data_IF_015384532813
#
_entry.id   IF_015384532813
#
_cell.length_a   1.000
_cell.length_b   1.000
_cell.length_c   1.000
_cell.angle_alpha   90.00
_cell.angle_beta   90.00
_cell.angle_gamma   90.00
#
_symmetry.space_group_name_H-M   'P 1'
#
loop_
_entity.id
_entity.type
_entity.pdbx_description
1 polymer ?
#
# COMPACT_ATOMS: atom_id res chain seq x y z
N UNK A 1 -14.30 6.81 -9.95
CA UNK A 1 -14.85 5.79 -9.39
C UNK A 1 -16.12 6.47 -8.39
N UNK A 2 -15.89 7.56 -7.78
CA UNK A 2 -16.56 8.37 -7.29
C UNK A 2 -18.23 8.43 -7.88
N UNK A 3 -18.59 8.38 -8.96
CA UNK A 3 -19.92 8.18 -9.43
C UNK A 3 -20.47 6.74 -9.69
N UNK A 4 -19.63 5.77 -9.16
CA UNK A 4 -20.07 4.30 -9.07
C UNK A 4 -20.98 4.46 -7.25
N UNK A 5 -20.06 4.93 -6.58
CA UNK A 5 -20.39 4.74 -5.10
C UNK A 5 -21.54 5.85 -5.09
N UNK A 6 -21.81 7.05 -5.78
CA UNK A 6 -22.79 7.88 -5.82
C UNK A 6 -24.17 6.72 -6.18
N UNK A 7 -23.96 6.36 -7.43
CA UNK A 7 -25.11 5.29 -7.97
C UNK A 7 -25.50 4.50 -6.57
N UNK A 8 -24.64 3.84 -6.19
CA UNK A 8 -25.05 2.82 -5.07
C UNK A 8 -26.21 3.75 -4.33
N UNK A 9 -25.30 4.89 -3.13
CA UNK A 9 -26.32 5.35 -2.66
C UNK A 9 -27.78 5.49 -3.24
N UNK A 10 -27.88 6.44 -4.85
CA UNK A 10 -28.56 6.73 -5.08
C UNK A 10 -29.96 5.27 -5.09
N UNK A 11 -29.19 4.31 -5.29
CA UNK A 11 -29.93 3.32 -5.60
C UNK A 11 -30.75 2.63 -4.26
N UNK A 12 -29.65 2.90 -3.45
CA UNK A 12 -30.28 2.19 -1.81
C UNK A 12 -31.59 3.33 -1.21
N UNK A 13 -31.16 4.95 -1.71
CA UNK A 13 -32.43 5.85 -1.15
C UNK A 13 -33.67 5.18 -2.31
N UNK A 14 -33.23 5.12 -3.51
CA UNK A 14 -34.59 4.81 -4.74
C UNK A 14 -35.61 3.65 -3.51
N UNK A 15 -34.71 2.16 -3.53
CA UNK A 15 -35.03 1.17 -3.14
C UNK A 15 -36.17 1.27 -1.26
N UNK A 16 -35.41 2.48 -0.54
CA UNK A 16 -35.82 2.50 0.63
C UNK A 16 -37.25 3.90 0.26
N UNK A 17 -37.14 4.35 -0.48
CA UNK A 17 -38.37 5.10 -1.33
C UNK A 17 -39.85 4.18 -1.52
N UNK A 18 -39.39 3.40 -1.87
CA UNK A 18 -40.21 2.46 -2.58
C UNK A 18 -41.30 1.96 -1.11
N UNK A 19 -40.83 1.82 0.20
CA UNK A 19 -41.61 1.34 1.42
C UNK A 19 -42.03 0.26 1.06
N UNK A 20 -41.60 -0.97 0.77
CA UNK A 20 -41.92 -1.92 -0.03
C UNK A 20 -40.80 -3.12 0.21
N UNK A 21 -39.52 -2.34 0.75
CA UNK A 21 -38.62 -3.29 0.90
C UNK A 21 -38.24 -4.05 2.42
N UNK A 22 -37.98 -5.91 1.73
CA UNK A 22 -37.46 -6.26 3.04
C UNK A 22 -35.91 -5.84 3.82
N UNK A 23 -35.45 -6.16 4.99
CA UNK A 23 -34.52 -4.99 5.50
C UNK A 23 -33.51 -6.01 5.14
N UNK A 24 -33.21 -6.67 4.37
CA UNK A 24 -32.16 -7.57 4.10
C UNK A 24 -31.90 -7.72 2.71
N UNK A 25 -32.96 -8.45 1.79
CA UNK A 25 -31.93 -8.82 0.09
C UNK A 25 -32.86 -7.90 -0.34
N UNK A 26 -33.68 -6.90 -0.11
CA UNK A 26 -34.02 -5.39 -0.95
C UNK A 26 -32.89 -4.64 -1.85
N UNK A 27 -31.65 -3.96 -0.90
CA UNK A 27 -30.54 -3.94 -1.04
C UNK A 27 -29.77 -4.75 -1.67
N UNK A 28 -29.69 -6.21 -2.13
CA UNK A 28 -28.52 -6.56 -2.77
C UNK A 28 -28.34 -6.12 -4.01
N UNK A 29 -29.24 -5.83 -4.81
CA UNK A 29 -28.97 -5.46 -6.13
C UNK A 29 -27.98 -3.63 -6.04
N UNK A 30 -28.29 -2.60 -5.13
CA UNK A 30 -27.35 -1.84 -4.98
C UNK A 30 -25.99 -2.14 -4.50
N UNK A 31 -25.68 -2.93 -4.17
CA UNK A 31 -24.12 -3.52 -3.38
C UNK A 31 -23.95 -4.51 -4.44
N UNK A 32 -24.58 -5.32 -5.35
CA UNK A 32 -23.92 -6.04 -6.04
C UNK A 32 -23.25 -5.87 -7.21
N UNK A 33 -24.31 -4.46 -7.67
CA UNK A 33 -23.60 -3.28 -8.59
C UNK A 33 -22.41 -2.67 -8.19
N UNK A 34 -22.37 -1.98 -7.42
CA UNK A 34 -21.30 -1.51 -7.15
C UNK A 34 -19.83 -2.52 -7.28
N UNK A 35 -19.90 -3.60 -6.01
CA UNK A 35 -18.77 -4.58 -6.42
C UNK A 35 -18.58 -4.97 -8.05
N UNK A 36 -19.64 -5.22 -9.00
CA UNK A 36 -19.39 -5.43 -9.77
C UNK A 36 -19.07 -4.59 -11.03
N UNK A 37 -19.00 -3.44 -10.66
CA UNK A 37 -18.58 -1.82 -11.40
C UNK A 37 -17.12 -1.50 -10.77
N UNK A 38 -16.53 -1.85 -9.44
CA UNK A 38 -15.46 -1.87 -9.04
C UNK A 38 -14.25 -3.59 -9.16
N UNK A 39 -15.11 -4.36 -9.80
CA UNK A 39 -14.59 -5.82 -10.09
C UNK A 39 -14.30 -5.28 -11.64
N UNK A 40 -14.78 -4.43 -12.41
CA UNK A 40 -14.66 -4.83 -13.74
C UNK A 40 -13.59 -4.34 -14.37
N UNK A 41 -12.96 -3.02 -13.60
CA UNK A 41 -11.13 -2.40 -13.81
C UNK A 41 -10.47 -3.95 -12.78
N UNK A 42 -10.27 -4.40 -12.84
CA UNK A 42 -9.32 -5.47 -12.14
C UNK A 42 -8.78 -6.69 -13.14
N UNK A 43 -8.10 -6.98 -12.82
CA UNK A 43 -7.60 -8.27 -13.85
C UNK A 43 -6.80 -9.33 -13.01
N UNK A 44 -7.39 -10.90 -12.97
CA UNK A 44 -8.29 -10.98 -13.44
C UNK A 44 -10.17 -9.86 -13.17
N UNK A 45 -10.42 -9.82 -13.76
CA UNK A 45 -11.85 -8.71 -13.60
C UNK A 45 -12.85 -9.69 -12.01
N UNK A 46 -13.22 -9.15 -11.61
CA UNK A 46 -14.19 -10.18 -10.05
C UNK A 46 -15.84 -9.86 -10.67
N UNK A 47 -16.58 -10.96 -10.26
CA UNK A 47 -17.93 -10.91 -10.49
C UNK A 47 -18.73 -10.77 -9.26
N UNK A 48 -19.78 -10.13 -8.42
CA UNK A 48 -20.39 -10.72 -7.60
C UNK A 48 -21.50 -11.02 -7.80
N UNK A 49 -22.17 -12.36 -7.36
CA UNK A 49 -23.23 -12.86 -7.89
C UNK A 49 -24.18 -13.30 -6.50
N UNK A 50 -25.68 -12.88 -6.00
CA UNK A 50 -26.00 -13.45 -5.20
C UNK A 50 -26.86 -14.83 -5.27
N UNK A 51 -27.63 -15.25 -4.34
CA UNK A 51 -28.04 -15.80 -4.60
C UNK A 51 -27.82 -17.45 -5.12
N UNK A 52 -26.64 -17.85 -3.96
CA UNK A 52 -25.84 -18.94 -4.23
C UNK A 52 -26.36 -20.45 -3.74
N UNK A 53 -26.18 -21.08 -4.61
CA UNK A 53 -26.84 -23.02 -4.81
C UNK A 53 -26.30 -23.13 -2.97
N UNK A 54 -27.00 -23.98 -2.61
CA UNK A 54 -26.21 -24.95 -1.12
C UNK A 54 -25.35 -25.82 -1.45
N UNK A 55 -24.25 -26.10 -0.73
CA UNK A 55 -22.79 -26.69 -1.23
C UNK A 55 -22.70 -27.54 -0.44
N UNK A 56 -23.52 -27.27 1.10
CA UNK A 56 -22.91 -27.84 2.67
C UNK A 56 -22.49 -27.44 3.91
N UNK A 57 -22.27 -26.03 3.79
CA UNK A 57 -21.32 -25.38 4.27
C UNK A 57 -22.52 -23.94 4.93
N UNK A 58 -23.64 -23.84 4.50
CA UNK A 58 -24.35 -22.92 4.20
C UNK A 58 -24.52 -21.81 3.43
N UNK A 59 -25.79 -21.42 2.90
CA UNK A 59 -25.91 -20.32 1.79
C UNK A 59 -25.18 -18.89 1.93
N UNK A 60 -23.82 -18.66 1.66
CA UNK A 60 -23.54 -17.08 1.30
C UNK A 60 -24.45 -16.50 0.74
N UNK A 61 -24.63 -14.98 0.82
CA UNK A 61 -25.99 -14.22 0.67
C UNK A 61 -25.21 -13.93 -1.25
N UNK A 62 -23.57 -12.99 -1.39
CA UNK A 62 -23.50 -12.77 -2.34
C UNK A 62 -22.12 -13.43 -2.63
N UNK A 63 -21.39 -14.31 -3.65
CA UNK A 63 -20.43 -14.88 -3.65
C UNK A 63 -19.42 -14.11 -4.90
N UNK A 64 -17.99 -13.87 -4.82
CA UNK A 64 -17.06 -13.30 -5.70
C UNK A 64 -16.46 -14.06 -6.64
N UNK A 65 -16.36 -13.91 -6.96
CA UNK A 65 -15.89 -15.03 -8.93
C UNK A 65 -14.87 -14.03 -9.26
N UNK A 66 -13.88 -14.77 -10.01
CA UNK A 66 -13.05 -14.30 -11.20
C UNK A 66 -13.89 -14.46 -12.58
N UNK A 67 -13.68 -13.55 -13.51
CA UNK A 67 -14.36 -13.57 -14.78
C UNK A 67 -14.02 -14.97 -15.50
N UNK A 68 -13.30 -15.43 -15.18
CA UNK A 68 -12.56 -16.86 -15.95
C UNK A 68 -13.10 -17.76 -15.34
N UNK A 69 -13.45 -17.83 -13.72
CA UNK A 69 -14.84 -19.30 -13.48
C UNK A 69 -16.23 -18.42 -13.99
N UNK A 70 -16.49 -17.44 -14.18
CA UNK A 70 -17.78 -17.37 -14.91
C UNK A 70 -18.10 -17.35 -15.90
N UNK A 71 -17.04 -17.15 -16.74
CA UNK A 71 -17.01 -17.90 -18.33
C UNK A 71 -17.17 -19.60 -18.71
N UNK A 72 -16.68 -20.66 -17.80
CA UNK A 72 -16.64 -21.35 -17.53
C UNK A 72 -17.97 -22.09 -17.30
N UNK A 73 -18.75 -21.42 -16.26
CA UNK A 73 -20.08 -21.63 -15.75
C UNK A 73 -20.76 -21.26 -16.78
N UNK A 74 -20.58 -20.46 -17.46
CA UNK A 74 -21.82 -20.09 -18.85
C UNK A 74 -21.85 -21.00 -19.71
N UNK A 75 -20.71 -21.78 -20.52
CA UNK A 75 -20.37 -22.77 -21.35
C UNK A 75 -21.39 -24.37 -20.86
N UNK A 76 -22.10 -24.59 -19.89
CA UNK A 76 -23.03 -25.30 -19.92
C UNK A 76 -22.19 -26.72 -19.10
N UNK A 77 -21.30 -26.50 -18.11
CA UNK A 77 -20.64 -28.05 -17.44
C UNK A 77 -21.07 -27.61 -16.06
N UNK A 78 -22.01 -28.12 -15.41
CA UNK A 78 -22.66 -28.32 -13.86
C UNK A 78 -22.21 -26.68 -13.14
N UNK A 79 -24.04 -26.82 -12.50
CA UNK A 79 -24.68 -26.03 -11.26
C UNK A 79 -23.49 -25.84 -10.27
N UNK A 80 -22.77 -24.86 -10.08
CA UNK A 80 -21.35 -24.52 -9.17
C UNK A 80 -21.31 -25.59 -8.26
N UNK A 81 -20.06 -26.11 -8.48
CA UNK A 81 -18.77 -26.84 -7.68
C UNK A 81 -17.69 -26.54 -7.66
N UNK A 82 -17.48 -25.22 -8.24
CA UNK A 82 -16.72 -24.34 -7.87
C UNK A 82 -16.63 -23.06 -7.37
N UNK A 83 -15.88 -23.18 -5.63
CA UNK A 83 -16.49 -22.17 -5.18
C UNK A 83 -15.53 -20.56 -5.75
N UNK A 84 -16.34 -19.75 -5.21
CA UNK A 84 -15.97 -18.37 -4.91
C UNK A 84 -14.31 -18.14 -4.49
N UNK A 85 -13.53 -17.66 -5.90
CA UNK A 85 -12.40 -17.64 -5.36
C UNK A 85 -12.02 -16.68 -5.11
N UNK A 86 -12.53 -15.61 -4.74
CA UNK A 86 -12.60 -14.06 -4.10
C UNK A 86 -13.18 -13.73 -3.11
N UNK A 87 -13.87 -14.91 -2.37
CA UNK A 87 -14.58 -15.24 -1.15
C UNK A 87 -16.11 -14.64 -0.98
N UNK A 88 -16.64 -14.91 -0.34
CA UNK A 88 -17.80 -14.26 0.15
C UNK A 88 -19.17 -13.29 0.90
N UNK A 89 -19.90 -12.61 0.66
CA UNK A 89 -20.38 -11.88 1.42
C UNK A 89 -21.51 -12.56 2.41
N UNK A 90 -21.96 -12.29 3.49
CA UNK A 90 -22.86 -12.20 4.71
C UNK A 90 -23.06 -10.57 5.08
N UNK A 91 -24.59 -10.82 4.76
CA UNK A 91 -25.29 -9.12 4.21
C UNK A 91 -26.12 -9.38 5.61
N UNK A 92 -26.42 -8.09 6.14
CA UNK A 92 -26.98 -8.35 7.19
C UNK A 92 -28.19 -6.68 7.02
N UNK A 93 -29.22 -6.65 7.79
CA UNK A 93 -29.76 -5.73 7.82
C UNK A 93 -29.23 -4.30 8.27
N UNK A 94 -29.03 -2.63 8.07
CA UNK A 94 -28.37 -1.81 8.16
C UNK A 94 -28.10 -1.87 10.24
N UNK A 95 -29.20 -2.41 10.85
CA UNK A 95 -29.16 -1.94 12.42
C UNK A 95 -28.42 -2.92 13.30
N UNK A 96 -28.07 -4.05 12.01
CA UNK A 96 -26.95 -5.32 13.23
C UNK A 96 -25.73 -4.96 12.79
N UNK A 97 -24.96 -5.17 14.02
CA UNK A 97 -23.86 -5.44 14.42
C UNK A 97 -22.86 -6.50 13.92
N UNK A 98 -22.51 -5.77 12.88
CA UNK A 98 -21.25 -6.53 12.11
C UNK A 98 -20.30 -7.42 12.97
N UNK A 99 -20.17 -6.36 13.94
CA UNK A 99 -18.68 -7.41 14.56
C UNK A 99 -19.49 -8.68 15.69
N UNK A 100 -20.64 -8.42 15.79
CA UNK A 100 -21.28 -10.07 16.80
C UNK A 100 -21.72 -11.01 15.37
N UNK A 101 -22.10 -10.09 14.03
CA UNK A 101 -22.22 -11.47 13.20
C UNK A 101 -21.47 -12.07 12.74
N UNK A 102 -19.70 -11.31 12.69
CA UNK A 102 -18.51 -12.13 12.59
C UNK A 102 -17.89 -12.86 13.30
N UNK A 103 -18.08 -13.10 14.92
CA UNK A 103 -17.86 -14.03 15.58
C UNK A 103 -19.09 -15.28 15.59
N UNK A 104 -19.78 -15.79 14.54
CA UNK A 104 -20.64 -16.98 14.74
C UNK A 104 -20.35 -17.72 13.98
N UNK A 105 -20.51 -19.26 14.44
CA UNK A 105 -19.94 -20.12 13.84
C UNK A 105 -20.40 -20.07 11.98
N UNK A 106 -20.89 -19.51 11.72
CA UNK A 106 -21.56 -19.31 10.27
C UNK A 106 -20.37 -18.88 9.39
N UNK A 107 -20.03 -17.94 9.99
CA UNK A 107 -19.01 -17.09 9.45
C UNK A 107 -17.74 -17.93 9.32
N UNK A 108 -17.28 -18.69 10.73
CA UNK A 108 -16.32 -19.42 11.06
C UNK A 108 -15.92 -20.13 9.66
N UNK A 109 -17.45 -20.88 9.73
CA UNK A 109 -17.55 -22.08 8.61
C UNK A 109 -17.13 -21.53 7.06
N UNK A 110 -17.58 -20.23 6.69
CA UNK A 110 -17.40 -19.65 5.61
C UNK A 110 -16.01 -19.40 5.24
N UNK A 111 -15.43 -18.98 5.74
CA UNK A 111 -13.89 -18.24 6.18
C UNK A 111 -13.53 -19.69 5.68
N UNK A 112 -13.71 -20.62 6.41
CA UNK A 112 -12.68 -21.82 6.36
C UNK A 112 -12.91 -22.76 5.31
N UNK A 113 -14.03 -22.24 4.61
CA UNK A 113 -14.90 -23.08 3.07
C UNK A 113 -14.22 -22.14 2.16
N UNK A 114 -14.31 -20.85 2.31
CA UNK A 114 -14.31 -19.82 0.81
C UNK A 114 -12.50 -18.79 1.20
N UNK A 115 -11.77 -18.90 2.03
CA UNK A 115 -10.90 -18.26 2.87
C UNK A 115 -11.19 -16.93 3.03
N UNK A 116 -11.92 -15.85 2.84
CA UNK A 116 -12.49 -15.04 3.76
C UNK A 116 -13.77 -14.70 3.35
N UNK A 117 -14.80 -14.06 3.94
CA UNK A 117 -15.81 -13.37 4.58
C UNK A 117 -15.94 -11.73 4.71
N UNK A 118 -16.27 -10.65 3.73
CA UNK A 118 -16.86 -9.82 4.60
C UNK A 118 -18.42 -9.97 4.92
N UNK A 119 -18.18 -9.57 6.09
CA UNK A 119 -19.50 -8.91 6.84
C UNK A 119 -20.23 -8.02 6.68
N UNK A 120 -21.40 -7.50 5.81
CA UNK A 120 -21.74 -5.94 6.06
C UNK A 120 -23.22 -6.05 6.42
N UNK A 121 -23.47 -4.67 6.90
CA UNK A 121 -24.80 -4.32 6.77
C UNK A 121 -24.83 -2.98 5.85
N UNK A 122 -24.64 -2.80 5.27
CA UNK A 122 -24.41 -1.64 3.68
C UNK A 122 -23.48 -0.49 4.54
N UNK A 123 -23.22 -0.16 5.59
CA UNK A 123 -22.84 0.79 6.14
C UNK A 123 -21.38 0.47 7.28
N UNK A 124 -21.42 -0.53 7.32
CA UNK A 124 -20.46 -1.40 8.29
C UNK A 124 -19.73 -2.20 7.14
N UNK A 125 -18.41 -2.41 7.09
CA UNK A 125 -18.19 -3.43 6.03
C UNK A 125 -16.62 -4.11 6.99
N UNK A 126 -16.79 -5.40 7.19
CA UNK A 126 -15.69 -5.52 7.89
C UNK A 126 -15.56 -7.15 6.97
N UNK A 127 -14.11 -7.42 7.07
CA UNK A 127 -13.20 -8.20 6.44
C UNK A 127 -12.91 -9.76 7.54
N UNK A 128 -13.38 -11.18 7.76
CA UNK A 128 -12.61 -12.03 8.34
C UNK A 128 -12.48 -12.80 6.94
N UNK A 129 -10.80 -12.66 7.72
CA UNK A 129 -9.98 -13.80 6.93
C UNK A 129 -9.18 -14.58 7.75
N UNK A 130 -7.85 -15.72 6.77
CA UNK A 130 -7.17 -16.06 7.82
C UNK A 130 -5.63 -15.61 7.77
N UNK A 131 -5.01 -15.95 9.20
CA UNK A 131 -4.09 -14.85 8.99
C UNK A 131 -2.57 -15.64 8.73
N UNK A 132 -1.14 -15.80 8.70
CA UNK A 132 -0.16 -15.91 7.82
C UNK A 132 -0.02 -17.32 8.52
N UNK A 133 -0.87 -17.41 9.79
CA UNK A 133 -0.41 -19.34 10.58
C UNK A 133 -1.65 -19.49 10.32
N UNK A 134 -2.83 -19.21 9.71
CA UNK A 134 -3.92 -20.03 9.23
C UNK A 134 -5.20 -19.73 10.23
N UNK A 135 -5.01 -18.87 11.46
CA UNK A 135 -5.59 -18.41 12.42
C UNK A 135 -6.67 -17.29 11.54
N UNK A 136 -8.27 -18.00 12.31
CA UNK A 136 -9.55 -16.50 12.08
C UNK A 136 -9.36 -15.45 12.87
N UNK A 137 -9.26 -14.35 11.73
CA UNK A 137 -9.18 -13.15 12.43
C UNK A 137 -10.08 -11.86 11.97
N UNK A 138 -10.61 -11.19 12.73
CA UNK A 138 -11.35 -9.84 12.27
C UNK A 138 -10.15 -9.11 11.24
N UNK A 139 -10.04 -8.75 10.23
CA UNK A 139 -9.24 -7.99 9.35
C UNK A 139 -9.24 -6.14 9.11
N UNK A 140 -9.42 -6.09 8.36
CA UNK A 140 -9.97 -4.86 7.77
C UNK A 140 -11.57 -4.65 8.08
N UNK A 141 -11.67 -3.26 8.56
CA UNK A 141 -12.77 -2.49 8.75
C UNK A 141 -13.11 -0.99 7.88
N UNK A 142 -14.41 -0.92 7.78
CA UNK A 142 -14.57 0.19 7.18
C UNK A 142 -16.10 0.52 7.95
N UNK A 143 -16.26 1.68 8.79
CA UNK A 143 -17.60 2.06 8.56
C UNK A 143 -18.04 3.59 8.03
N UNK A 144 -18.73 3.51 7.00
CA UNK A 144 -19.18 4.75 6.62
C UNK A 144 -20.26 5.71 7.47
N UNK A 145 -20.73 4.86 8.26
CA UNK A 145 -22.04 5.39 9.31
C UNK A 145 -22.05 4.84 10.24
N UNK A 146 -21.88 5.62 11.63
CA UNK A 146 -21.76 5.14 12.53
C UNK A 146 -23.11 4.32 13.13
N UNK A 147 -24.17 4.57 12.61
CA UNK A 147 -25.61 3.89 13.05
C UNK A 147 -26.72 3.83 11.51
N UNK A 148 -27.65 3.22 11.79
CA UNK A 148 -28.60 3.21 10.32
C UNK A 148 -29.02 4.52 9.74
N UNK A 149 -29.58 5.12 11.20
CA UNK A 149 -30.12 6.83 11.20
C UNK A 149 -29.27 7.77 10.32
N UNK A 150 -28.24 7.76 10.74
CA UNK A 150 -27.00 8.89 10.42
C UNK A 150 -26.38 8.14 8.72
N UNK A 151 -26.24 6.81 8.32
CA UNK A 151 -26.76 6.53 7.28
C UNK A 151 -27.61 7.07 6.54
N UNK A 152 -28.98 6.72 6.51
CA UNK A 152 -29.71 7.55 5.87
C UNK A 152 -29.89 8.87 5.79
N UNK A 153 -29.70 9.45 6.69
CA UNK A 153 -29.06 11.12 6.91
C UNK A 153 -28.50 11.45 5.73
N UNK A 154 -27.40 10.88 5.58
CA UNK A 154 -25.77 11.37 4.94
C UNK A 154 -26.65 11.10 3.47
N UNK A 155 -26.93 9.86 3.28
CA UNK A 155 -27.58 8.92 1.61
C UNK A 155 -28.80 9.99 0.94
N UNK A 156 -29.26 10.94 1.66
CA UNK A 156 -30.35 11.64 1.35
C UNK A 156 -29.83 12.52 0.13
N UNK A 157 -28.28 12.96 0.13
CA UNK A 157 -27.73 13.73 -0.68
C UNK A 157 -26.66 12.54 -1.20
N UNK A 158 -26.86 11.66 -2.05
CA UNK A 158 -25.65 10.79 -2.84
C UNK A 158 -24.44 11.25 -3.13
N UNK A 159 -24.33 12.88 -3.54
CA UNK A 159 -23.16 13.19 -4.27
C UNK A 159 -22.31 13.58 -3.00
N UNK A 160 -23.14 14.50 -2.08
CA UNK A 160 -22.26 14.61 -1.24
C UNK A 160 -21.35 13.32 -0.13
N UNK A 161 -22.62 12.79 -0.29
CA UNK A 161 -21.89 11.03 0.45
C UNK A 161 -20.81 10.92 0.19
N UNK A 162 -21.05 10.55 -1.05
CA UNK A 162 -20.07 9.94 -2.20
C UNK A 162 -18.62 10.52 -2.27
N UNK A 163 -18.81 11.45 -2.00
CA UNK A 163 -17.35 12.99 -1.95
C UNK A 163 -16.58 12.62 -0.63
N UNK A 164 -17.81 12.35 0.60
CA UNK A 164 -17.03 11.93 1.67
C UNK A 164 -16.28 10.67 1.81
N UNK A 165 -17.18 9.90 1.39
CA UNK A 165 -16.84 8.17 1.76
C UNK A 165 -16.28 7.70 1.05
N UNK A 166 -16.58 7.87 -0.67
CA UNK A 166 -16.69 6.74 -1.79
C UNK A 166 -15.21 6.57 -1.88
N UNK A 167 -14.02 7.74 -1.45
CA UNK A 167 -12.63 7.29 -2.17
C UNK A 167 -12.02 6.28 -1.37
N UNK A 168 -12.08 6.41 0.14
CA UNK A 168 -12.59 5.32 1.28
C UNK A 168 -12.93 3.75 1.06
N UNK A 169 -14.15 3.85 1.08
CA UNK A 169 -14.84 2.79 0.64
C UNK A 169 -14.44 2.13 -0.75
N UNK A 170 -14.08 3.10 -2.01
CA UNK A 170 -13.79 2.43 -2.70
C UNK A 170 -12.31 1.65 -2.72
N UNK A 171 -11.04 2.04 -2.18
CA UNK A 171 -10.10 1.21 -1.57
C UNK A 171 -10.00 0.08 -0.95
N UNK A 172 -11.07 0.60 0.15
CA UNK A 172 -11.30 -0.94 1.02
C UNK A 172 -12.19 -1.79 -0.06
N UNK A 173 -13.44 -1.49 -0.87
CA UNK A 173 -14.22 -2.87 -1.69
C UNK A 173 -12.67 -3.23 -2.99
N UNK A 174 -11.94 -2.13 -3.39
CA UNK A 174 -10.85 -2.79 -4.34
C UNK A 174 -9.57 -3.73 -3.63
N UNK A 175 -9.46 -3.61 -2.27
CA UNK A 175 -8.37 -4.82 -1.66
C UNK A 175 -9.64 -5.55 -1.57
N UNK A 176 -10.36 -5.94 -0.90
CA UNK A 176 -11.71 -7.06 -0.31
C UNK A 176 -11.55 -8.02 -1.76
N UNK A 177 -11.75 -7.39 -3.11
CA UNK A 177 -11.72 -8.10 -4.40
C UNK A 177 -10.37 -8.56 -4.93
N UNK A 178 -9.24 -8.04 -4.01
CA UNK A 178 -8.04 -8.95 -4.76
C UNK A 178 -6.96 -9.53 -3.38
N UNK A 179 -7.89 -9.19 -2.18
CA UNK A 179 -7.43 -9.92 -0.63
C UNK A 179 -6.86 -11.59 -1.31
N UNK A 180 -7.55 -12.79 -2.40
CA UNK A 180 -6.98 -13.97 -2.09
C UNK A 180 -6.40 -14.20 -3.67
N UNK A 181 -5.60 -12.61 -4.01
CA UNK A 181 -4.59 -12.65 -5.09
C UNK A 181 -3.43 -13.17 -4.56
N UNK A 182 -2.29 -14.07 -5.25
CA UNK A 182 -1.05 -14.72 -4.61
C UNK A 182 -0.53 -13.35 -4.99
N UNK A 183 0.56 -12.65 -4.23
CA UNK A 183 1.55 -11.43 -4.06
C UNK A 183 2.83 -12.35 -4.44
N UNK A 184 2.86 -12.66 -5.94
CA UNK A 184 4.29 -13.01 -6.58
C UNK A 184 4.83 -11.87 -7.25
N UNK A 185 3.65 -10.73 -7.68
CA UNK A 185 4.45 -9.68 -8.94
C UNK A 185 5.11 -8.30 -8.39
N UNK A 186 5.90 -7.68 -8.29
CA UNK A 186 6.36 -6.20 -8.05
C UNK A 186 5.08 -5.26 -8.23
N UNK A 187 4.52 -5.11 -9.39
CA UNK A 187 3.29 -4.62 -10.01
C UNK A 187 2.50 -4.80 -8.73
N UNK A 188 1.91 -5.77 -8.31
CA UNK A 188 0.79 -6.23 -8.00
C UNK A 188 0.90 -5.66 -6.25
N UNK A 189 1.78 -6.06 -5.77
CA UNK A 189 2.59 -5.57 -4.41
C UNK A 189 2.93 -4.13 -4.33
N UNK A 190 2.83 -3.72 -5.07
CA UNK A 190 3.15 -1.84 -5.32
C UNK A 190 1.84 -1.45 -5.66
N UNK A 191 0.69 -1.61 -6.44
CA UNK A 191 -0.84 -1.00 -6.44
C UNK A 191 -1.56 -1.93 -5.04
N UNK A 192 -1.17 -2.83 -4.30
CA UNK A 192 -1.55 -2.76 -2.94
C UNK A 192 -1.28 -1.88 -1.39
N UNK A 193 -0.02 -1.86 -1.86
CA UNK A 193 0.51 -0.62 -1.01
C UNK A 193 0.43 1.06 -1.34
N UNK A 194 0.18 0.96 -2.50
CA UNK A 194 -0.43 2.30 -2.92
C UNK A 194 -2.08 2.70 -2.39
N UNK A 195 -2.49 0.95 -2.55
CA UNK A 195 -4.41 1.28 -2.01
C UNK A 195 -4.49 1.55 -0.67
N UNK A 196 -3.33 1.30 0.29
CA UNK A 196 -3.96 1.36 1.63
C UNK A 196 -3.30 2.97 1.81
N UNK A 197 -2.00 3.41 1.04
CA UNK A 197 -1.09 4.84 1.47
C UNK A 197 -1.84 5.53 0.76
N UNK A 198 -2.60 5.59 -0.16
CA UNK A 198 -4.11 6.17 -0.60
C UNK A 198 -5.13 6.40 0.87
N UNK A 199 -5.35 5.22 1.65
CA UNK A 199 -6.59 5.21 2.77
C UNK A 199 -5.79 6.04 3.84
N UNK A 200 -4.16 5.57 4.01
CA UNK A 200 -3.85 6.61 5.51
C UNK A 200 -3.61 8.15 4.71
N UNK A 201 -3.53 8.75 3.68
CA UNK A 201 -3.67 9.81 3.09
C UNK A 201 -4.97 10.66 3.21
N UNK A 202 -6.23 9.29 2.95
CA UNK A 202 -7.58 10.40 3.24
C UNK A 202 -8.05 10.12 4.68
N UNK A 203 -7.04 9.46 5.51
CA UNK A 203 -7.45 9.62 7.13
C UNK A 203 -6.25 11.01 7.50
N UNK A 204 -5.73 11.52 7.02
CA UNK A 204 -4.95 12.64 7.28
C UNK A 204 -5.67 13.66 6.45
N UNK A 205 -6.19 13.72 5.20
CA UNK A 205 -6.97 14.73 4.97
C UNK A 205 -7.91 15.40 5.74
N UNK A 206 -8.33 14.50 6.85
CA UNK A 206 -9.70 14.80 7.67
C UNK A 206 -9.05 15.22 9.32
N UNK A 207 -7.83 15.19 9.19
CA UNK A 207 -6.99 15.88 10.52
C UNK A 207 -7.05 17.16 10.44
N UNK A 208 -7.04 18.18 11.43
CA UNK A 208 -6.52 19.21 11.56
C UNK A 208 -5.16 19.46 11.40
N UNK A 209 -4.94 20.58 9.90
CA UNK A 209 -3.45 20.88 9.82
C UNK A 209 -2.65 21.30 11.34
N UNK A 210 -3.40 22.07 12.27
CA UNK A 210 -2.71 21.78 13.95
C UNK A 210 -2.43 20.52 14.80
N UNK A 211 -2.95 19.44 14.31
CA UNK A 211 -2.64 17.86 15.16
C UNK A 211 -1.38 17.65 14.11
N UNK A 212 -1.21 18.30 13.17
CA UNK A 212 0.02 17.65 12.11
C UNK A 212 1.24 18.35 12.14
N UNK A 213 0.66 19.64 12.97
CA UNK A 213 2.19 20.65 12.75
C UNK A 213 3.49 20.13 13.34
N UNK A 214 3.40 19.54 14.86
CA UNK A 214 5.02 19.29 14.55
C UNK A 214 5.55 18.17 13.78
N UNK A 215 4.60 17.52 13.27
CA UNK A 215 5.24 16.34 11.96
C UNK A 215 5.30 17.14 10.64
N UNK A 216 5.05 18.18 10.59
CA UNK A 216 5.47 19.45 9.74
C UNK A 216 6.71 19.97 9.65
N UNK A 217 6.61 20.32 11.09
CA UNK A 217 7.89 20.92 11.63
C UNK A 217 9.23 19.89 11.54
N UNK A 218 9.08 18.83 11.96
CA UNK A 218 9.82 18.28 11.73
C UNK A 218 10.78 17.83 10.30
N UNK A 219 9.65 17.51 9.11
CA UNK A 219 10.15 17.33 7.86
C UNK A 219 10.40 18.60 7.31
N UNK A 220 10.14 19.73 7.40
CA UNK A 220 10.27 21.08 7.01
C UNK A 220 12.12 20.52 7.68
N UNK A 221 11.85 21.11 9.12
CA UNK A 221 13.67 21.28 9.32
C UNK A 221 14.70 19.91 8.44
N UNK A 222 13.93 18.50 8.45
CA UNK A 222 15.04 17.87 7.84
C UNK A 222 14.62 17.40 6.68
N UNK A 223 14.17 18.21 5.99
CA UNK A 223 14.54 18.66 4.11
C UNK A 223 14.79 20.43 3.70
N UNK A 224 14.99 20.72 4.88
CA UNK A 224 14.79 22.18 4.28
C UNK A 224 14.48 23.48 3.78
N UNK A 225 12.87 22.85 3.44
CA UNK A 225 11.75 23.37 3.05
C UNK A 225 10.60 23.99 3.48
N UNK A 226 9.93 24.27 3.35
CA UNK A 226 8.71 24.92 3.49
C UNK A 226 7.18 24.73 2.87
N UNK A 227 6.66 24.22 3.82
CA UNK A 227 5.09 23.90 2.85
C UNK A 227 4.57 24.87 3.10
N UNK A 228 3.62 25.26 1.71
CA UNK A 228 2.65 26.56 2.27
C UNK A 228 1.73 26.80 0.74
N UNK A 229 0.80 26.97 1.31
CA UNK A 229 -0.51 27.29 0.70
C UNK A 229 -1.25 25.70 0.34
N UNK A 230 -2.18 25.31 -0.13
CA UNK A 230 -3.01 24.29 -0.59
C UNK A 230 -1.77 23.12 -1.20
N UNK A 231 -1.22 23.20 -1.89
CA UNK A 231 -0.09 22.49 -2.84
C UNK A 231 0.66 22.20 -1.83
N UNK A 232 1.37 22.84 -0.97
CA UNK A 232 2.55 22.52 0.22
C UNK A 232 1.47 21.37 1.49
N UNK A 233 0.54 21.90 1.47
CA UNK A 233 -0.18 21.02 2.45
C UNK A 233 -0.40 19.53 2.03
N UNK A 234 -1.01 19.59 0.35
CA UNK A 234 -0.89 18.11 -0.42
C UNK A 234 0.16 17.46 -0.29
N UNK A 235 1.35 18.29 -0.70
CA UNK A 235 3.20 17.77 -0.57
C UNK A 235 3.21 17.51 0.44
N UNK A 236 2.88 17.98 1.92
CA UNK A 236 3.20 17.22 3.37
C UNK A 236 2.74 16.08 3.27
N UNK A 237 1.35 16.04 3.49
CA UNK A 237 0.73 14.84 3.34
C UNK A 237 1.53 13.89 2.93
N UNK A 238 1.42 13.77 1.39
CA UNK A 238 1.86 12.76 0.69
C UNK A 238 3.33 12.42 0.81
N UNK A 239 3.86 12.71 1.09
CA UNK A 239 5.57 13.18 1.70
C UNK A 239 5.91 12.13 2.97
N UNK A 240 4.58 12.34 3.75
CA UNK A 240 4.54 12.11 5.07
C UNK A 240 4.41 10.11 4.75
N UNK A 241 3.27 10.05 4.21
CA UNK A 241 2.39 8.81 3.59
C UNK A 241 3.56 8.08 2.77
N UNK A 242 3.88 8.70 1.62
CA UNK A 242 5.42 8.35 0.86
C UNK A 242 6.39 7.65 1.94
N UNK A 243 6.71 8.25 2.73
CA UNK A 243 8.37 8.33 3.60
C UNK A 243 7.65 6.57 4.64
N UNK A 244 6.95 6.98 5.14
CA UNK A 244 5.92 5.74 6.00
C UNK A 244 5.97 4.24 5.69
N UNK A 245 5.26 4.39 4.04
CA UNK A 245 5.11 3.16 3.43
C UNK A 245 6.48 2.73 2.17
N UNK A 246 7.31 3.69 2.70
CA UNK A 246 8.57 3.05 1.61
C UNK A 246 9.47 2.51 2.70
N UNK A 247 9.55 3.54 3.73
CA UNK A 247 9.83 2.80 5.08
C UNK A 247 9.64 1.27 5.67
N UNK A 248 8.75 1.33 5.23
CA UNK A 248 8.32 -0.28 5.92
C UNK A 248 8.23 -1.49 4.78
N UNK A 249 8.08 -0.83 3.42
CA UNK A 249 8.39 -1.99 2.30
C UNK A 249 9.86 -2.37 2.43
N UNK A 250 10.95 -1.17 2.78
CA UNK A 250 12.32 -1.33 2.95
C UNK A 250 12.91 -1.94 3.49
N UNK A 251 12.50 -1.93 4.75
CA UNK A 251 12.49 -3.02 6.11
C UNK A 251 12.05 -3.90 5.79
N UNK A 252 11.17 -4.09 4.91
CA UNK A 252 10.56 -5.49 4.90
C UNK A 252 11.48 -6.08 3.92
N UNK A 253 11.76 -5.27 2.50
CA UNK A 253 12.94 -5.74 2.15
C UNK A 253 14.50 -6.63 2.16
N UNK A 254 15.11 -5.46 2.97
CA UNK A 254 15.96 -6.02 4.04
C UNK A 254 15.89 -7.13 4.65
N UNK A 255 14.61 -7.08 5.79
CA UNK A 255 14.72 -8.25 6.44
C UNK A 255 14.80 -9.64 5.60
N UNK A 256 13.57 -9.73 4.57
CA UNK A 256 13.59 -11.33 3.89
C UNK A 256 14.90 -11.33 2.84
N UNK A 257 15.36 -10.10 2.81
CA UNK A 257 17.36 -10.46 2.01
C UNK A 257 18.64 -11.11 2.58
N UNK A 258 18.48 -10.34 3.71
CA UNK A 258 19.47 -10.98 4.78
C UNK A 258 19.71 -10.23 6.03
N UNK A 259 19.21 -10.23 7.27
CA UNK A 259 19.44 -9.73 8.76
C UNK A 259 19.52 -11.17 9.24
N UNK A 260 20.40 -12.19 9.14
CA UNK A 260 20.57 -13.68 9.88
C UNK A 260 19.34 -14.20 9.47
N UNK A 261 19.99 -15.42 8.86
CA UNK A 261 18.99 -16.58 8.07
C UNK A 261 17.50 -17.01 9.43
N UNK A 262 17.48 -16.39 10.27
CA UNK A 262 16.71 -16.38 11.46
C UNK A 262 15.40 -15.37 11.60
N UNK A 263 15.93 -14.21 10.90
CA UNK A 263 14.70 -13.35 10.77
C UNK A 263 14.15 -13.23 9.78
N UNK A 264 14.66 -13.88 8.61
CA UNK A 264 13.92 -14.13 7.47
C UNK A 264 12.37 -14.59 7.47
N UNK A 265 12.19 -15.68 8.50
CA UNK A 265 11.10 -16.38 8.58
C UNK A 265 10.39 -15.94 9.68
N UNK A 266 10.55 -15.11 10.23
CA UNK A 266 9.39 -14.30 11.02
C UNK A 266 9.19 -12.82 10.46
N UNK A 267 7.74 -13.32 10.84
CA UNK A 267 6.75 -12.35 10.28
C UNK A 267 7.38 -10.96 10.26
N UNK A 268 7.10 -10.31 9.59
CA UNK A 268 7.67 -8.78 9.61
C UNK A 268 6.51 -7.74 10.40
N UNK A 269 6.95 -6.80 11.36
CA UNK A 269 6.49 -5.60 12.11
C UNK A 269 6.89 -5.02 11.88
N UNK A 270 5.63 -3.76 11.64
CA UNK A 270 6.58 -2.01 10.94
C UNK A 270 6.53 -1.66 12.05
N UNK A 271 6.34 -1.84 13.35
CA UNK A 271 7.03 -1.42 14.70
C UNK A 271 8.32 -1.28 14.65
N UNK A 272 8.66 -2.48 14.12
CA UNK A 272 10.13 -3.27 14.71
C UNK A 272 11.46 -2.05 13.33
N UNK A 273 10.38 -1.70 12.39
CA UNK A 273 10.48 -1.88 10.81
C UNK A 273 12.01 -0.58 10.99
N UNK A 274 11.69 0.32 11.79
CA UNK A 274 12.95 1.59 11.90
C UNK A 274 14.59 1.19 12.23
N UNK A 275 14.58 -0.25 13.07
CA UNK A 275 15.63 -0.70 13.26
C UNK A 275 16.41 -1.72 12.29
N UNK A 276 15.63 -1.71 11.47
CA UNK A 276 16.29 -2.53 10.18
C UNK A 276 16.92 -1.79 8.79
N UNK A 277 16.55 -0.29 8.95
CA UNK A 277 16.89 0.86 8.06
C UNK A 277 18.13 0.80 8.26
N UNK A 278 18.99 0.88 7.21
CA UNK A 278 20.48 1.15 7.40
C UNK A 278 20.87 2.98 7.13
N UNK A 279 19.89 3.43 6.78
CA UNK A 279 20.06 5.59 6.30
C UNK A 279 19.38 6.00 7.10
N UNK A 280 20.37 6.34 8.53
CA UNK A 280 20.26 7.53 9.14
C UNK A 280 18.93 8.43 9.35
N UNK A 281 19.06 8.82 8.27
CA UNK A 281 17.98 10.08 8.25
C UNK A 281 16.55 9.10 7.91
N UNK A 282 16.09 8.61 7.41
CA UNK A 282 15.01 7.35 7.12
C UNK A 282 14.66 7.04 8.44
N UNK A 283 15.65 6.11 8.85
CA UNK A 283 15.44 5.77 10.33
C UNK A 283 14.90 6.55 11.29
N UNK A 284 15.60 8.18 11.57
CA UNK A 284 14.91 9.10 12.48
C UNK A 284 13.62 10.20 11.49
N UNK A 285 13.30 9.91 10.70
CA UNK A 285 12.24 10.26 9.63
C UNK A 285 11.22 9.14 10.09
N UNK A 286 11.69 7.86 9.85
CA UNK A 286 10.51 6.67 9.90
C UNK A 286 9.78 6.77 11.76
N UNK A 287 11.18 6.86 12.41
CA UNK A 287 10.22 6.52 13.69
C UNK A 287 9.68 7.72 14.54
N UNK A 288 10.25 8.60 13.82
CA UNK A 288 9.37 10.32 13.96
C UNK A 288 7.81 9.83 13.61
N UNK A 289 7.53 9.43 12.20
CA UNK A 289 6.29 8.83 11.57
C UNK A 289 5.61 7.96 12.10
N UNK A 290 6.26 6.93 12.77
CA UNK A 290 6.14 5.67 13.24
C UNK A 290 5.94 5.62 14.92
N UNK A 291 6.21 6.58 15.38
CA UNK A 291 6.01 7.00 17.44
C UNK A 291 4.55 6.40 17.43
N UNK A 292 4.29 5.94 18.50
CA UNK A 292 3.16 5.06 19.32
C UNK A 292 2.44 6.23 19.59
N UNK A 293 2.98 7.93 20.03
CA UNK A 293 1.91 8.66 20.22
C UNK A 293 1.44 9.21 18.92
N UNK A 294 2.15 9.76 18.01
CA UNK A 294 1.43 10.11 16.64
C UNK A 294 1.04 9.48 15.87
N UNK A 295 1.10 8.40 15.41
CA UNK A 295 0.28 7.05 15.46
C UNK A 295 -1.31 6.46 16.03
N UNK A 296 -1.03 6.55 16.93
CA UNK A 296 -2.48 6.45 17.92
C UNK A 296 -3.61 7.69 17.56
N UNK A 297 -2.35 9.01 18.13
CA UNK A 297 -3.87 10.00 18.03
C UNK A 297 -4.42 10.32 16.59
N UNK A 298 -3.39 10.26 15.56
CA UNK A 298 -4.32 10.30 14.21
C UNK A 298 -4.79 9.25 13.46
N UNK A 299 -5.31 8.27 13.99
CA UNK A 299 -5.86 6.63 13.71
C UNK A 299 -5.54 6.38 12.86
N UNK A 300 -3.38 5.86 12.57
CA UNK A 300 -2.80 5.21 11.76
C UNK A 300 -2.55 3.90 11.95
N UNK A 301 -2.84 3.55 13.29
CA UNK A 301 -2.35 2.58 13.33
C UNK A 301 -2.83 1.14 12.80
N UNK A 302 -4.57 1.41 12.42
CA UNK A 302 -4.54 0.32 11.60
C UNK A 302 -4.74 0.05 10.20
N UNK A 303 -3.88 0.82 9.52
CA UNK A 303 -3.54 1.28 7.83
C UNK A 303 -2.27 0.29 7.74
N UNK A 304 -1.41 0.83 9.36
CA UNK A 304 0.20 0.21 8.90
C UNK A 304 0.34 -1.21 9.41
N UNK A 305 -0.90 -1.36 10.29
CA UNK A 305 -1.12 -3.14 10.60
C UNK A 305 -1.62 -3.93 9.38
N UNK A 306 -2.96 -3.21 8.83
CA UNK A 306 -2.78 -4.43 7.62
C UNK A 306 -2.52 -3.84 6.84
N UNK A 307 -0.91 -3.28 6.36
CA UNK A 307 -0.25 -3.21 5.30
C UNK A 307 1.14 -4.01 5.58
N UNK A 308 1.31 -4.36 7.10
CA UNK A 308 2.31 -5.08 7.30
C UNK A 308 1.74 -6.34 7.78
N UNK A 309 0.75 -6.54 7.44
CA UNK A 309 -0.20 -7.94 7.56
C UNK A 309 -0.51 -8.38 5.70
N UNK A 310 -0.54 -7.45 4.70
CA UNK A 310 -0.26 -7.91 3.44
C UNK A 310 1.34 -7.96 3.41
N UNK A 311 2.46 -7.39 3.19
CA UNK A 311 3.65 -7.57 3.38
C UNK A 311 3.75 -9.04 3.51
N UNK A 312 3.21 -9.26 5.23
CA UNK A 312 3.54 -11.01 4.78
C UNK A 312 2.67 -11.78 4.49
N UNK A 313 1.91 -11.41 3.82
CA UNK A 313 1.47 -12.37 2.48
C UNK A 313 2.00 -12.40 1.19
N UNK A 314 3.05 -12.00 0.96
CA UNK A 314 3.87 -12.11 -0.34
C UNK A 314 4.66 -13.08 -0.14
N UNK A 315 4.76 -14.25 -1.62
CA UNK A 315 5.46 -15.45 -1.47
C UNK A 315 6.73 -14.86 -1.97
N UNK A 316 7.79 -14.52 -1.07
CA UNK A 316 8.89 -14.23 -0.85
C UNK A 316 9.61 -14.72 -2.33
N UNK A 317 9.84 -16.15 -2.12
CA UNK A 317 10.57 -16.91 -3.25
C UNK A 317 10.22 -16.80 -4.44
N UNK A 318 9.38 -16.32 -4.72
CA UNK A 318 8.63 -16.27 -6.24
C UNK A 318 8.95 -14.41 -6.16
N UNK A 319 8.45 -13.98 -5.34
CA UNK A 319 8.30 -12.31 -5.53
C UNK A 319 9.83 -11.82 -5.78
N UNK A 320 11.04 -12.84 -4.72
CA UNK A 320 12.53 -12.65 -5.24
C UNK A 320 12.84 -12.37 -6.60
N UNK A 321 12.45 -13.96 -7.11
CA UNK A 321 13.14 -14.47 -8.29
C UNK A 321 12.63 -13.22 -9.30
N UNK A 322 11.26 -12.74 -9.80
CA UNK A 322 11.08 -11.91 -10.46
C UNK A 322 11.65 -10.30 -9.94
N UNK A 323 11.45 -10.25 -9.28
CA UNK A 323 12.28 -8.83 -8.12
C UNK A 323 14.07 -8.78 -8.91
N UNK A 324 14.93 -9.71 -9.00
CA UNK A 324 16.19 -9.95 -8.84
C UNK A 324 16.66 -10.19 -10.48
N UNK A 325 15.40 -10.74 -11.17
CA UNK A 325 15.58 -10.99 -13.34
C UNK A 325 15.29 -9.43 -13.76
N UNK A 326 14.57 -8.29 -13.05
CA UNK A 326 13.93 -7.49 -13.95
C UNK A 326 14.57 -5.84 -13.55
N UNK A 327 15.79 -5.84 -12.55
CA UNK A 327 16.45 -4.54 -11.65
C UNK A 327 15.72 -3.65 -11.12
N UNK A 328 14.64 -4.60 -10.35
CA UNK A 328 13.18 -4.43 -9.94
C UNK A 328 12.66 -3.40 -9.01
N UNK A 329 14.10 -3.14 -8.24
CA UNK A 329 13.50 -1.88 -7.58
C UNK A 329 13.48 -0.62 -8.36
N UNK A 330 13.70 -0.30 -9.21
CA UNK A 330 13.36 0.89 -10.67
C UNK A 330 12.12 0.47 -10.21
N UNK A 331 10.98 -0.83 -10.92
CA UNK A 331 9.85 -0.93 -11.42
C UNK A 331 8.93 -1.63 -10.20
N UNK A 332 9.25 -1.24 -8.85
CA UNK A 332 8.58 -1.40 -7.67
C UNK A 332 7.93 0.43 -7.30
N UNK A 333 8.73 1.15 -7.39
CA UNK A 333 8.44 2.20 -6.78
C UNK A 333 7.80 3.24 -8.11
N UNK A 334 8.20 3.07 -9.49
CA UNK A 334 7.15 3.58 -10.54
C UNK A 334 6.01 3.37 -10.32
N UNK A 335 5.63 2.45 -10.40
CA UNK A 335 4.05 1.69 -10.21
C UNK A 335 3.41 1.86 -9.16
N UNK A 336 4.21 2.01 -7.59
CA UNK A 336 3.64 2.90 -6.57
C UNK A 336 2.66 4.19 -6.69
N UNK A 337 4.32 4.88 -7.06
CA UNK A 337 4.25 6.12 -7.16
C UNK A 337 2.85 6.80 -8.15
N UNK A 338 2.86 6.51 -9.39
CA UNK A 338 1.95 6.15 -10.48
C UNK A 338 0.50 6.11 -9.89
N UNK A 339 0.16 4.88 -8.94
CA UNK A 339 -1.09 4.64 -8.33
C UNK A 339 -1.37 5.42 -7.50
N UNK A 340 -0.15 5.67 -6.62
CA UNK A 340 -0.66 6.28 -5.29
C UNK A 340 -0.45 8.09 -5.78
N UNK A 341 0.06 8.35 -6.24
CA UNK A 341 -0.05 9.91 -6.64
C UNK A 341 0.54 10.40 -7.79
N UNK A 342 -0.49 10.34 -8.75
CA UNK A 342 -0.12 10.17 -10.42
C UNK A 342 0.17 12.04 -10.83
N UNK A 343 -0.30 13.24 -10.09
CA UNK A 343 -0.09 14.19 -10.23
C UNK A 343 0.76 14.84 -9.56
N UNK A 344 1.33 14.39 -8.47
CA UNK A 344 2.69 14.78 -7.68
C UNK A 344 3.77 13.73 -8.38
N UNK A 345 3.81 13.04 -8.98
CA UNK A 345 4.80 12.30 -9.96
C UNK A 345 4.94 12.97 -10.78
N UNK A 346 4.03 13.95 -11.81
CA UNK A 346 3.99 14.34 -12.58
C UNK A 346 4.59 15.93 -12.57
N UNK A 347 4.37 16.91 -11.15
CA UNK A 347 5.05 17.54 -10.90
C UNK A 347 6.14 17.74 -10.50
N UNK A 348 6.35 16.31 -9.66
CA UNK A 348 8.01 16.24 -9.21
C UNK A 348 8.97 15.95 -10.56
N UNK A 349 8.29 15.37 -11.50
CA UNK A 349 8.93 14.98 -12.60
C UNK A 349 9.69 13.78 -11.86
N UNK A 350 8.86 12.81 -11.42
CA UNK A 350 9.88 11.31 -11.33
C UNK A 350 9.98 10.61 -11.80
N UNK A 351 11.33 10.07 -12.93
CA UNK A 351 11.37 9.82 -14.02
C UNK A 351 12.55 8.69 -13.87
N UNK A 352 12.46 7.18 -14.20
CA UNK A 352 13.56 6.53 -14.34
C UNK A 352 14.40 6.78 -15.81
N UNK A 353 15.46 6.97 -15.57
CA UNK A 353 16.48 7.04 -16.77
C UNK A 353 16.61 5.67 -17.07
N UNK A 354 16.12 5.40 -18.82
CA UNK A 354 15.93 4.42 -18.63
C UNK A 354 17.70 3.73 -18.96
N UNK A 355 17.81 2.67 -18.49
CA UNK A 355 18.82 1.31 -18.49
C UNK A 355 19.87 2.24 -19.12
N UNK A 356 19.16 1.79 -20.77
CA UNK A 356 20.50 1.91 -21.71
C UNK A 356 21.28 3.11 -21.77
N UNK A 357 20.58 4.47 -21.02
CA UNK A 357 21.27 5.68 -21.50
C UNK A 357 22.11 6.13 -20.02
N UNK A 358 21.82 5.43 -18.96
CA UNK A 358 22.50 4.84 -17.71
C UNK A 358 23.94 4.40 -17.79
N UNK A 359 23.84 3.44 -18.75
CA UNK A 359 24.93 2.10 -19.41
C UNK A 359 25.48 3.01 -20.18
N UNK A 360 25.39 3.83 -21.44
CA UNK A 360 25.97 4.73 -22.18
C UNK A 360 27.27 6.14 -21.44
N UNK A 361 26.38 6.61 -20.64
CA UNK A 361 26.67 7.63 -19.66
C UNK A 361 27.87 6.91 -18.77
N UNK A 362 27.67 5.70 -17.96
CA UNK A 362 28.46 4.91 -17.32
C UNK A 362 30.02 4.54 -18.45
N UNK A 363 29.42 3.81 -19.29
CA UNK A 363 30.52 3.14 -20.13
C UNK A 363 31.44 4.72 -21.05
N UNK A 364 31.64 5.86 -21.03
CA UNK A 364 31.91 6.90 -21.49
C UNK A 364 32.54 7.46 -20.62
N UNK A 365 31.97 7.36 -19.13
CA UNK A 365 33.25 7.86 -17.89
C UNK A 365 34.32 6.91 -17.93
N UNK A 366 33.93 5.61 -18.27
CA UNK A 366 35.16 4.48 -17.91
C UNK A 366 36.09 4.86 -19.10
N UNK A 367 35.55 4.75 -20.34
CA UNK A 367 36.51 5.12 -21.63
C UNK A 367 37.50 6.27 -20.93
N UNK A 368 36.69 7.63 -20.69
CA UNK A 368 37.50 8.72 -20.36
C UNK A 368 38.79 8.43 -19.45
N UNK A 369 38.08 8.16 -18.18
CA UNK A 369 39.31 7.44 -17.03
C UNK A 369 40.15 6.37 -17.61
N UNK A 370 39.97 5.45 -18.60
CA UNK A 370 41.25 4.72 -19.03
C UNK A 370 42.19 5.31 -20.01
N UNK A 371 41.67 6.66 -20.72
CA UNK A 371 42.57 7.45 -21.19
C UNK A 371 43.35 7.97 -20.37
N UNK A 372 42.82 8.66 -19.75
CA UNK A 372 43.66 9.18 -18.37
C UNK A 372 44.78 8.04 -17.33
N UNK A 373 44.97 6.95 -18.17
CA UNK A 373 45.49 6.04 -17.35
C UNK A 373 45.22 5.57 -15.95
N UNK A 374 43.72 5.32 -15.47
CA UNK A 374 43.25 5.01 -14.41
C UNK A 374 43.62 3.63 -14.35
N UNK A 375 43.91 2.72 -13.19
CA UNK A 375 44.10 1.40 -13.05
C UNK A 375 43.12 0.83 -12.84
N UNK A 376 42.49 -0.56 -12.92
CA UNK A 376 41.72 -1.06 -12.30
C UNK A 376 41.33 -1.28 -11.09
N UNK A 377 40.44 -0.67 -10.36
CA UNK A 377 39.75 -0.35 -8.83
C UNK A 377 39.81 -1.67 -7.68
N UNK A 378 39.99 -1.62 -7.06
CA UNK A 378 39.82 -2.88 -6.45
C UNK A 378 38.71 -2.90 -5.78
N UNK A 379 37.76 -4.44 -5.00
CA UNK A 379 36.15 -3.78 -4.08
C UNK A 379 36.73 -2.53 -2.87
N UNK A 380 37.84 -2.37 -2.48
CA UNK A 380 38.09 -1.60 -1.28
C UNK A 380 38.25 -0.02 -2.19
N UNK A 381 38.54 0.19 -3.55
CA UNK A 381 38.67 1.79 -4.19
C UNK A 381 37.36 2.03 -4.42
N UNK A 382 36.80 0.61 -4.84
CA UNK A 382 35.35 1.13 -5.22
C UNK A 382 34.08 1.85 -4.34
N UNK A 383 34.77 1.24 -3.47
CA UNK A 383 33.93 1.10 -2.36
C UNK A 383 34.21 2.82 -1.74
N UNK A 384 35.73 2.96 -1.18
CA UNK A 384 35.87 4.33 -1.38
C UNK A 384 35.38 5.64 -1.97
N UNK A 385 35.79 5.06 -3.28
CA UNK A 385 35.00 6.28 -4.58
C UNK A 385 33.70 6.52 -3.98
N UNK A 386 32.42 5.39 -4.26
CA UNK A 386 31.38 5.64 -3.83
C UNK A 386 31.20 6.25 -2.50
N UNK A 387 31.78 6.23 -1.61
CA UNK A 387 31.50 6.94 -0.47
C UNK A 387 31.96 8.41 -0.10
N UNK A 388 32.74 8.60 -0.77
CA UNK A 388 33.67 9.95 -1.03
C UNK A 388 34.07 10.92 -2.76
N UNK A 389 33.48 9.99 -3.63
CA UNK A 389 33.73 10.98 -4.89
C UNK A 389 32.45 10.60 -5.83
N UNK A 390 31.33 9.72 -5.55
CA UNK A 390 30.03 9.97 -5.74
C UNK A 390 29.37 10.77 -5.06
N UNK A 391 28.81 11.94 -5.82
CA UNK A 391 28.15 12.53 -5.01
C UNK A 391 26.07 12.65 -5.37
N UNK A 392 25.54 12.19 -4.43
CA UNK A 392 23.97 12.34 -5.47
C UNK A 392 22.95 13.53 -4.34
N UNK A 393 22.43 14.39 -5.06
CA UNK A 393 21.75 14.99 -4.35
C UNK A 393 19.89 14.84 -5.32
N UNK A 394 19.12 14.44 -3.69
CA UNK A 394 18.13 14.38 -4.19
C UNK A 394 16.91 15.50 -3.21
N UNK A 395 15.71 16.13 -3.83
CA UNK A 395 14.69 16.30 -3.05
C UNK A 395 13.96 15.88 -1.97
N UNK A 396 13.29 14.62 -2.20
CA UNK A 396 12.33 13.83 -2.33
C UNK A 396 13.10 12.31 -1.23
N UNK A 397 12.31 12.46 -0.03
CA UNK A 397 13.01 11.32 0.91
C UNK A 397 12.74 10.09 0.53
N UNK A 398 12.24 9.49 -0.58
CA UNK A 398 11.11 8.13 -1.20
C UNK A 398 12.61 8.09 -2.01
N UNK A 399 12.52 9.02 -3.49
CA UNK A 399 14.16 8.82 -4.10
C UNK A 399 15.60 8.26 -3.17
N UNK A 400 15.43 9.01 -2.57
CA UNK A 400 16.88 9.14 -1.65
C UNK A 400 16.86 8.17 -0.95
N UNK A 401 16.07 7.09 -0.30
CA UNK A 401 16.17 6.11 0.18
C UNK A 401 16.24 4.86 -1.26
N UNK A 402 15.31 5.10 -1.97
CA UNK A 402 15.90 4.06 -3.76
C UNK A 402 17.11 4.10 -3.88
N UNK A 403 18.00 5.54 -3.98
CA UNK A 403 19.17 5.20 -4.27
C UNK A 403 20.04 4.85 -3.50
N UNK A 404 20.15 5.09 -2.24
CA UNK A 404 20.86 4.22 -1.02
C UNK A 404 20.53 2.83 -1.22
N UNK A 405 19.30 1.92 -1.36
CA UNK A 405 19.35 1.00 -1.38
C UNK A 405 19.14 0.09 -2.98
N UNK A 406 19.83 0.86 -4.02
CA UNK A 406 20.20 0.59 -4.90
C UNK A 406 21.63 0.88 -4.91
N UNK A 407 22.51 1.52 -4.77
CA UNK A 407 23.39 1.70 -4.91
C UNK A 407 24.47 0.77 -3.60
N UNK A 408 24.02 0.30 -2.45
CA UNK A 408 24.04 -0.74 -1.05
C UNK A 408 23.80 -1.95 -2.17
N UNK A 409 23.00 -1.93 -2.66
CA UNK A 409 22.69 -3.49 -3.37
C UNK A 409 23.94 -3.63 -4.65
N UNK A 410 23.92 -2.77 -5.32
CA UNK A 410 25.05 -2.57 -6.30
C UNK A 410 26.34 -3.16 -6.04
N UNK A 411 26.69 -2.53 -4.91
CA UNK A 411 28.35 -2.71 -4.08
C UNK A 411 28.36 -3.89 -3.61
N UNK A 412 27.32 -4.66 -3.27
CA UNK A 412 27.59 -5.85 -2.45
C UNK A 412 27.42 -6.56 -3.68
N UNK A 413 26.76 -6.46 -4.68
CA UNK A 413 26.99 -7.79 -5.94
C UNK A 413 28.30 -7.67 -6.65
N UNK A 414 28.73 -6.54 -6.30
CA UNK A 414 30.66 -6.42 -6.83
C UNK A 414 31.03 -6.11 -6.13
N UNK A 415 31.40 -7.33 -5.04
CA UNK A 415 31.85 -7.99 -4.03
C UNK A 415 32.56 -6.76 -2.89
N UNK A 416 31.73 -5.62 -3.01
CA UNK A 416 32.34 -4.39 -2.64
C UNK A 416 31.04 -4.34 -0.69
N UNK A 417 30.59 -4.90 -0.46
CA UNK A 417 29.14 -4.77 0.62
C UNK A 417 29.77 -3.34 1.63
N UNK A 418 28.80 -2.82 1.48
CA UNK A 418 29.10 -1.29 3.23
C UNK A 418 28.55 -2.55 4.59
N UNK A 419 29.31 -1.76 5.07
CA UNK A 419 29.12 -2.82 6.40
C UNK A 419 28.42 -2.28 7.56
N UNK A 420 27.35 -2.95 7.59
CA UNK A 420 26.41 -3.15 8.42
C UNK A 420 27.25 -2.53 9.92
N UNK A 421 25.70 -1.60 10.30
CA UNK A 421 26.46 -1.15 11.99
C UNK A 421 27.34 0.03 12.07
N UNK A 422 27.98 0.14 10.90
CA UNK A 422 29.02 1.57 10.69
C UNK A 422 28.62 2.88 10.02
N UNK A 423 29.23 3.79 10.00
CA UNK A 423 28.59 4.92 9.86
C UNK A 423 28.80 4.55 7.57
N UNK A 424 29.14 3.74 7.16
CA UNK A 424 29.12 3.42 5.51
C UNK A 424 28.06 3.55 5.13
N UNK A 425 27.72 4.41 4.03
CA UNK A 425 26.78 4.67 3.23
C UNK A 425 27.02 5.67 2.53
N UNK A 426 26.58 5.49 1.08
CA UNK A 426 26.32 6.03 -0.23
C UNK A 426 26.70 7.76 0.25
N UNK A 427 27.13 8.70 -1.17
CA UNK A 427 26.97 9.87 0.01
C UNK A 427 25.94 10.70 -1.34
N UNK A 428 24.86 10.14 -0.75
CA UNK A 428 23.50 10.76 -1.09
C UNK A 428 23.28 11.84 -0.28
N UNK A 429 22.97 12.72 -0.76
CA UNK A 429 21.70 14.10 0.16
C UNK A 429 20.64 14.60 -0.37
N UNK A 430 19.69 13.86 1.03
CA UNK A 430 18.33 14.87 0.74
C UNK A 430 18.81 16.72 0.80
N UNK A 431 18.95 17.05 -0.43
CA UNK A 431 18.68 18.65 0.15
C UNK A 431 18.54 19.26 -1.44
N UNK A 432 18.00 20.21 -1.59
CA UNK A 432 18.03 20.89 -2.67
C UNK A 432 19.35 21.37 -3.24
N UNK A 433 19.86 20.98 -4.42
CA UNK A 433 21.21 21.18 -4.76
C UNK A 433 21.14 22.73 -5.75
N UNK A 434 20.13 23.52 -5.63
CA UNK A 434 20.38 24.56 -6.00
C UNK A 434 20.39 25.88 -4.88
N UNK A 435 20.20 25.40 -3.78
CA UNK A 435 20.49 26.35 -2.90
C UNK A 435 21.93 26.44 -2.10
N UNK A 436 22.66 26.10 -2.84
CA UNK A 436 24.36 26.31 -2.05
C UNK A 436 24.54 25.04 -0.96
N UNK A 437 24.64 23.90 -1.50
CA UNK A 437 25.16 22.64 -1.04
C UNK A 437 26.72 22.93 -0.12
N UNK A 438 26.78 22.65 0.83
CA UNK A 438 28.71 22.81 1.45
C UNK A 438 28.33 21.31 2.10
N UNK A 439 29.46 20.93 1.74
CA UNK A 439 30.77 19.62 2.14
C UNK A 439 30.85 20.01 3.91
N UNK A 440 31.18 21.17 3.96
CA UNK A 440 30.90 21.35 5.42
C UNK A 440 30.48 20.81 6.20
N UNK A 441 28.72 21.21 6.06
CA UNK A 441 27.67 20.64 6.64
C UNK A 441 26.96 19.52 6.49
N UNK A 442 27.83 19.14 5.19
CA UNK A 442 27.10 17.20 5.06
C UNK A 442 27.78 16.50 6.51
N UNK A 443 28.41 16.51 6.66
CA UNK A 443 28.52 15.66 8.24
C UNK A 443 27.69 16.76 9.39
N UNK A 444 27.17 17.44 9.11
CA UNK A 444 26.23 18.70 10.32
C UNK A 444 24.92 17.66 10.66
N UNK A 445 24.51 17.34 9.19
CA UNK A 445 23.07 16.64 8.95
C UNK A 445 23.40 14.89 9.37
N UNK A 446 24.31 14.64 9.47
CA UNK A 446 24.73 13.59 9.64
C UNK A 446 24.35 13.40 11.46
N UNK A 447 23.96 13.98 12.20
CA UNK A 447 24.03 14.09 13.88
C UNK A 447 21.96 14.30 13.73
N UNK A 448 21.27 13.22 13.36
CA UNK A 448 19.89 13.48 13.57
C UNK A 448 19.61 11.90 14.05
#
# INVERSE_FOLDING_TARGET
>A
MRQVVETYFREMTMVRGTGSGTSETSYYPPLVNLLNALGASLRPRVNAMSQLRNTGSGLPDIGLFTHEQRSALEEGDAIISVPPSRGVLEVKPLRDDVVAIAGTEQVTRYVERYGQVLVTNYRDFLMVDRDSSGEIRLSERLAIAPDERAFWREARDPHGYANEVGDQLTEFLHRLLVRQVSLTKPEDVALLLASYARDMRLRLERQDLDDLAALREALESSLGISFQGEDGDHFFRSTVVQTLFYGMFSAWVLQKRDIGRRAADQPFDWRTAGYNLRVPAIQTLFHEFSGPGAVRQLGLTDVLDWTGEMLNRIDVDQFFARFAEDHAVQYFYEPFLEAFDPQLRQQLGVWYTPPQVVEYMVARVDAALKDEGADALTANDLKEAVKTRLFGFELLPAPFVVAHLQLGLALQELGAPLQSGTNERPAIYLTNALTGWDLSQANTTAQL
#
